data_IF_934969057616
#
_entry.id   IF_934969057616
#
_cell.length_a   1.000
_cell.length_b   1.000
_cell.length_c   1.000
_cell.angle_alpha   90.00
_cell.angle_beta   90.00
_cell.angle_gamma   90.00
#
_symmetry.space_group_name_H-M   'P 1'
#
loop_
_entity.id
_entity.type
_entity.pdbx_description
1 polymer ?
#
# COMPACT_ATOMS: atom_id res chain seq x y z
N UNK A 1 41.34 42.44 17.98
CA UNK A 1 40.06 42.05 17.38
C UNK A 1 40.62 40.89 16.26
N UNK A 2 40.70 41.24 15.28
CA UNK A 2 41.73 40.55 13.63
C UNK A 2 42.32 39.60 14.39
N UNK A 3 43.46 40.14 15.16
CA UNK A 3 44.88 39.37 15.01
C UNK A 3 44.23 38.38 16.77
N UNK A 4 43.83 38.45 17.58
CA UNK A 4 42.85 37.47 18.44
C UNK A 4 41.94 36.50 17.80
N UNK A 5 41.28 37.01 16.83
CA UNK A 5 40.49 35.32 16.11
C UNK A 5 41.76 35.06 15.52
N UNK A 6 42.48 35.33 14.76
CA UNK A 6 43.54 34.57 14.30
C UNK A 6 44.26 33.64 15.25
N UNK A 7 44.53 34.48 15.90
CA UNK A 7 45.28 33.31 17.36
C UNK A 7 44.78 32.06 17.71
N UNK A 8 43.64 32.36 17.44
CA UNK A 8 42.33 31.46 17.95
C UNK A 8 42.12 30.46 16.95
N UNK A 9 41.87 30.81 15.56
CA UNK A 9 41.52 30.01 14.56
C UNK A 9 42.80 29.21 14.30
N UNK A 10 43.82 29.29 15.28
CA UNK A 10 45.49 28.83 14.55
C UNK A 10 45.73 28.01 16.08
N UNK A 11 45.07 28.19 17.06
CA UNK A 11 45.19 27.45 18.44
C UNK A 11 46.04 27.86 18.96
N UNK A 12 46.91 29.17 19.08
CA UNK A 12 48.42 29.35 19.37
C UNK A 12 48.36 30.51 20.47
N UNK A 13 46.99 30.41 21.66
CA UNK A 13 47.30 31.42 22.51
C UNK A 13 45.84 31.09 23.53
N UNK A 14 46.13 30.99 24.89
CA UNK A 14 45.21 31.32 25.59
C UNK A 14 44.14 32.63 25.63
N UNK A 15 43.25 32.80 25.26
CA UNK A 15 42.79 33.88 25.30
C UNK A 15 42.58 34.88 26.57
N UNK A 16 42.96 34.62 27.42
CA UNK A 16 42.76 35.92 28.92
C UNK A 16 44.08 36.90 28.46
N UNK A 17 45.27 36.70 27.76
CA UNK A 17 46.21 38.18 27.26
C UNK A 17 46.73 38.12 26.34
N UNK A 18 46.95 39.09 25.56
CA UNK A 18 47.67 39.35 23.98
C UNK A 18 48.93 40.20 24.63
N UNK A 19 50.00 39.48 23.61
CA UNK A 19 51.17 40.51 24.23
C UNK A 19 51.46 40.93 22.46
N UNK A 20 51.50 42.53 21.66
CA UNK A 20 51.90 43.08 20.51
C UNK A 20 53.26 42.71 20.71
N UNK A 21 53.50 42.78 19.15
CA UNK A 21 55.00 42.52 19.00
C UNK A 21 55.71 44.34 19.38
N UNK A 22 54.92 45.04 19.87
CA UNK A 22 55.18 46.35 19.88
C UNK A 22 54.98 46.70 21.75
N UNK A 23 54.63 45.13 22.37
CA UNK A 23 54.67 45.32 23.85
C UNK A 23 53.54 46.02 24.65
N UNK A 24 52.67 45.95 23.69
CA UNK A 24 50.89 46.20 24.13
C UNK A 24 50.06 45.05 24.73
N UNK A 25 49.63 44.97 25.72
CA UNK A 25 48.98 43.81 26.40
C UNK A 25 47.36 44.49 25.91
N UNK A 26 46.65 43.14 25.57
CA UNK A 26 45.44 43.80 25.34
C UNK A 26 44.23 42.14 26.30
N UNK A 27 43.61 42.65 27.50
CA UNK A 27 42.74 41.65 27.79
C UNK A 27 41.77 41.26 27.16
N UNK A 28 41.25 40.08 26.85
CA UNK A 28 40.21 39.90 26.76
C UNK A 28 39.00 39.72 27.59
N UNK A 29 37.56 40.76 26.99
CA UNK A 29 36.71 40.54 27.54
C UNK A 29 36.07 39.02 28.14
N UNK A 30 35.66 38.76 29.05
CA UNK A 30 34.78 37.21 29.38
C UNK A 30 33.80 36.77 28.39
N UNK A 31 33.16 37.57 27.34
CA UNK A 31 32.00 37.61 26.58
C UNK A 31 32.68 37.00 25.19
N UNK A 32 33.40 37.46 25.08
CA UNK A 32 34.42 36.85 23.53
C UNK A 32 34.92 35.34 24.29
N UNK A 33 35.04 35.08 25.38
CA UNK A 33 35.75 33.65 25.73
C UNK A 33 34.27 32.63 25.29
N UNK A 34 33.23 32.84 25.82
CA UNK A 34 31.75 32.05 26.07
C UNK A 34 31.73 31.94 24.28
N UNK A 35 32.15 33.15 23.25
CA UNK A 35 32.07 33.18 22.07
C UNK A 35 32.23 32.12 21.39
N UNK A 36 33.48 32.20 21.69
CA UNK A 36 35.08 31.88 21.09
C UNK A 36 34.96 29.94 21.49
N UNK A 37 34.56 29.66 22.82
CA UNK A 37 34.37 28.03 23.03
C UNK A 37 32.97 27.55 22.38
N UNK A 38 31.80 28.19 21.84
CA UNK A 38 31.06 27.66 21.23
C UNK A 38 31.43 27.60 19.79
N UNK A 39 32.26 28.00 19.34
CA UNK A 39 32.96 27.70 17.83
C UNK A 39 33.35 26.20 17.79
N UNK A 40 33.22 25.18 16.18
CA UNK A 40 33.58 23.72 16.32
C UNK A 40 35.09 23.79 16.01
N UNK A 41 35.75 23.29 16.50
CA UNK A 41 37.31 23.26 16.35
C UNK A 41 37.42 22.82 14.31
N UNK A 42 38.04 23.96 13.75
CA UNK A 42 38.30 23.69 12.63
C UNK A 42 39.25 22.55 12.28
N UNK A 43 39.38 22.11 10.59
CA UNK A 43 40.29 21.08 10.51
C UNK A 43 41.87 21.99 9.82
N UNK A 44 42.55 20.94 9.72
CA UNK A 44 43.95 21.16 9.58
C UNK A 44 44.17 22.07 7.96
N UNK A 45 43.65 21.94 7.28
CA UNK A 45 43.49 22.68 5.82
C UNK A 45 42.71 23.90 5.93
N UNK A 46 41.23 23.84 7.53
CA UNK A 46 41.59 25.33 7.27
C UNK A 46 42.35 25.99 8.46
N UNK A 47 42.88 25.82 9.47
CA UNK A 47 43.93 26.28 9.80
C UNK A 47 45.28 26.78 9.02
N UNK A 48 45.54 26.11 8.04
CA UNK A 48 46.92 26.50 6.70
C UNK A 48 46.32 27.29 6.01
N UNK A 49 45.31 27.63 5.80
CA UNK A 49 44.55 28.68 4.94
C UNK A 49 44.60 29.77 5.76
N UNK A 50 44.49 29.74 7.01
CA UNK A 50 43.95 30.93 7.54
C UNK A 50 45.63 31.41 8.08
N UNK A 51 46.97 30.61 8.45
CA UNK A 51 48.25 31.03 8.85
C UNK A 51 48.62 31.74 7.84
N UNK A 52 47.78 31.36 5.98
CA UNK A 52 48.80 32.16 5.15
C UNK A 52 47.91 33.54 5.25
N UNK A 53 46.80 33.84 5.42
CA UNK A 53 46.27 34.85 5.67
C UNK A 53 47.10 36.35 6.69
N UNK A 54 48.20 35.79 7.74
CA UNK A 54 48.19 36.49 8.37
C UNK A 54 48.54 38.40 8.44
N UNK A 55 49.32 38.45 7.36
CA UNK A 55 49.60 39.30 6.80
C UNK A 55 48.17 40.81 6.64
N UNK A 56 47.08 39.53 5.92
CA UNK A 56 45.79 40.48 5.29
C UNK A 56 44.90 40.45 6.55
N UNK A 57 45.04 39.31 8.12
CA UNK A 57 44.84 39.90 9.43
C UNK A 57 45.34 41.00 10.24
N UNK A 58 47.21 41.18 10.24
CA UNK A 58 47.48 42.37 10.61
C UNK A 58 46.97 43.74 10.10
N UNK A 59 46.80 43.69 8.72
CA UNK A 59 46.19 45.05 8.15
C UNK A 59 44.90 45.04 7.94
N UNK A 60 44.11 44.15 7.89
CA UNK A 60 42.45 44.46 8.31
C UNK A 60 42.12 45.67 9.34
N UNK A 61 40.85 46.56 8.56
CA UNK A 61 40.60 47.01 9.80
C UNK A 61 39.38 46.44 10.68
N UNK A 62 38.63 46.54 11.37
CA UNK A 62 37.97 46.00 12.35
C UNK A 62 36.37 46.00 11.62
N UNK A 63 36.10 46.51 10.45
CA UNK A 63 34.87 46.51 9.73
C UNK A 63 34.88 46.17 8.67
N UNK A 64 36.20 45.68 8.19
CA UNK A 64 36.21 44.07 7.01
C UNK A 64 35.93 43.09 7.28
N UNK A 65 36.36 42.57 8.63
CA UNK A 65 36.25 41.45 9.38
C UNK A 65 34.67 41.15 9.76
N UNK A 66 33.96 42.27 10.26
CA UNK A 66 32.41 41.79 10.49
C UNK A 66 32.09 42.12 9.28
N UNK A 67 32.09 42.74 7.83
CA UNK A 67 31.72 42.28 7.26
C UNK A 67 31.76 40.86 6.51
N UNK A 68 33.06 40.29 6.69
CA UNK A 68 33.06 38.96 6.68
C UNK A 68 32.48 38.01 6.80
N UNK A 69 32.48 37.80 8.34
CA UNK A 69 31.54 37.17 9.37
C UNK A 69 30.25 37.05 8.94
N UNK A 70 29.36 38.11 8.88
CA UNK A 70 28.20 38.45 8.42
C UNK A 70 27.89 37.44 7.07
N UNK A 71 28.84 37.76 6.04
CA UNK A 71 28.74 37.29 5.29
C UNK A 71 28.98 35.58 5.17
N UNK A 72 29.58 34.91 6.09
CA UNK A 72 29.94 33.79 6.04
C UNK A 72 28.75 33.10 6.62
N UNK A 73 27.81 33.81 7.98
CA UNK A 73 27.08 33.25 8.51
C UNK A 73 25.83 33.36 7.90
N UNK A 74 25.42 34.66 7.06
CA UNK A 74 24.89 34.92 5.90
C UNK A 74 24.87 33.18 4.87
N UNK A 75 26.00 33.50 4.55
CA UNK A 75 26.08 31.73 3.17
C UNK A 75 25.52 30.76 4.17
N UNK A 76 26.04 29.97 5.50
CA UNK A 76 25.47 29.03 6.24
C UNK A 76 24.02 29.28 6.24
N UNK A 77 23.33 30.03 6.79
CA UNK A 77 22.20 30.11 6.97
C UNK A 77 21.28 29.89 5.81
N UNK A 78 21.78 30.36 4.90
CA UNK A 78 21.18 30.20 3.25
C UNK A 78 21.59 28.86 2.81
N UNK A 79 22.47 27.83 2.97
CA UNK A 79 22.83 26.75 2.65
C UNK A 79 21.71 25.83 3.78
N UNK A 80 21.96 25.75 4.95
CA UNK A 80 21.46 25.19 6.11
C UNK A 80 19.45 25.35 5.20
N UNK A 81 19.35 25.96 4.91
CA UNK A 81 18.17 26.61 4.61
C UNK A 81 17.11 25.65 3.42
N UNK A 82 18.38 25.49 2.12
CA UNK A 82 18.31 24.73 1.26
C UNK A 82 18.04 23.25 1.52
N UNK A 83 19.40 22.73 2.34
CA UNK A 83 19.16 21.76 2.78
C UNK A 83 17.88 20.75 3.08
N UNK A 84 17.72 21.86 4.21
CA UNK A 84 16.44 21.46 5.17
C UNK A 84 14.89 21.78 3.77
N UNK A 85 15.43 22.31 2.95
CA UNK A 85 14.38 22.35 2.16
C UNK A 85 13.68 21.12 0.85
N UNK A 86 15.63 20.38 0.92
CA UNK A 86 15.51 19.24 -0.06
C UNK A 86 15.49 18.07 0.55
N UNK A 87 15.58 18.04 1.83
CA UNK A 87 15.45 17.52 2.62
C UNK A 87 13.70 17.11 3.08
N UNK A 88 13.19 17.80 3.18
CA UNK A 88 11.19 18.53 2.98
C UNK A 88 10.66 17.38 2.20
N UNK A 89 11.52 17.89 0.40
CA UNK A 89 10.68 17.51 -0.69
C UNK A 89 10.96 16.10 -0.50
N UNK A 90 12.73 15.63 -0.36
CA UNK A 90 12.72 14.10 -0.79
C UNK A 90 11.48 12.78 0.59
N UNK A 91 11.04 13.67 1.43
CA UNK A 91 10.40 12.79 2.20
C UNK A 91 9.06 13.08 2.04
N UNK A 92 8.68 14.28 1.31
CA UNK A 92 7.43 14.47 0.72
C UNK A 92 6.60 13.34 -0.36
N UNK A 93 8.21 13.15 -1.13
CA UNK A 93 7.78 12.16 -2.18
C UNK A 93 7.79 10.85 -1.75
N UNK A 94 8.83 10.73 -0.86
CA UNK A 94 9.08 9.30 -0.23
C UNK A 94 7.96 8.85 0.63
N UNK A 95 7.25 9.87 1.36
CA UNK A 95 6.00 9.64 1.83
C UNK A 95 4.43 9.57 0.97
N UNK A 96 4.24 9.89 -0.10
CA UNK A 96 3.37 9.74 -1.04
C UNK A 96 3.72 8.63 -1.88
N UNK A 97 5.06 8.27 -2.05
CA UNK A 97 4.93 7.11 -2.95
C UNK A 97 5.13 5.89 -1.92
N UNK A 98 5.16 5.93 -0.43
CA UNK A 98 5.02 4.61 0.11
C UNK A 98 3.24 4.66 0.74
N UNK A 99 2.75 5.69 0.76
CA UNK A 99 1.74 5.87 1.30
C UNK A 99 0.44 5.19 -0.21
N UNK A 100 1.02 5.29 -1.61
CA UNK A 100 -0.05 5.14 -2.54
C UNK A 100 0.53 3.80 -2.56
N UNK A 101 1.76 3.13 -2.31
CA UNK A 101 2.00 1.74 -2.24
C UNK A 101 1.22 0.89 -1.74
N UNK A 102 0.86 1.66 -0.30
CA UNK A 102 0.34 0.59 0.95
C UNK A 102 -1.30 0.91 0.42
N UNK A 103 -1.44 1.91 0.02
CA UNK A 103 -3.11 1.87 -0.21
C UNK A 103 -3.67 1.33 -1.49
N UNK A 104 -2.69 1.02 -2.68
CA UNK A 104 -2.43 0.06 -3.47
C UNK A 104 -2.89 -1.40 -3.37
N UNK A 105 -1.60 -1.84 -2.02
CA UNK A 105 -1.73 -3.27 -1.16
C UNK A 105 -3.01 -3.31 -0.73
N UNK A 106 -3.43 -2.31 -0.02
CA UNK A 106 -4.71 -2.29 0.67
C UNK A 106 -6.13 -2.31 -0.35
N UNK A 107 -6.41 -1.88 -1.15
CA UNK A 107 -7.39 -1.87 -1.98
C UNK A 107 -7.13 -3.01 -3.12
N UNK A 108 -6.19 -3.43 -3.15
CA UNK A 108 -6.09 -4.60 -4.80
C UNK A 108 -6.16 -4.13 -5.94
N UNK A 109 -5.78 -4.66 -6.83
CA UNK A 109 -6.10 -4.53 -7.90
C UNK A 109 -7.62 -3.77 -8.50
N UNK A 110 -7.88 -2.41 -9.34
CA UNK A 110 -9.20 -2.27 -9.71
C UNK A 110 -9.64 -2.40 -10.58
N UNK A 111 -9.23 -3.83 -11.73
CA UNK A 111 -9.35 -3.58 -13.39
C UNK A 111 -10.52 -5.21 -12.92
N UNK A 112 -11.56 -4.61 -13.89
CA UNK A 112 -12.48 -5.10 -13.70
C UNK A 112 -12.54 -6.21 -14.84
N UNK A 113 -12.96 -7.47 -14.83
CA UNK A 113 -13.06 -8.86 -15.54
C UNK A 113 -13.74 -8.08 -17.08
N UNK A 114 -13.27 -8.40 -18.13
CA UNK A 114 -14.33 -7.69 -19.20
C UNK A 114 -15.12 -8.53 -19.37
N UNK A 115 -15.48 -9.81 -18.63
CA UNK A 115 -16.58 -10.82 -19.04
C UNK A 115 -17.87 -10.85 -17.54
N UNK A 116 -17.17 -10.35 -16.98
CA UNK A 116 -18.15 -11.02 -15.37
C UNK A 116 -18.70 -9.47 -14.87
N UNK A 117 -17.50 -8.59 -15.24
CA UNK A 117 -17.46 -7.43 -14.29
C UNK A 117 -16.78 -7.44 -13.08
N UNK A 118 -16.27 -8.49 -12.18
CA UNK A 118 -15.44 -9.08 -11.26
C UNK A 118 -14.24 -7.88 -11.48
N UNK A 119 -14.30 -7.50 -9.84
CA UNK A 119 -12.67 -7.21 -9.70
C UNK A 119 -11.78 -8.11 -9.35
N UNK A 120 -10.54 -7.90 -9.80
CA UNK A 120 -9.50 -8.57 -9.87
C UNK A 120 -8.75 -9.25 -8.90
N UNK A 121 -8.95 -9.86 -7.80
CA UNK A 121 -8.14 -10.56 -6.94
C UNK A 121 -6.80 -10.82 -6.75
N UNK A 122 -5.85 -10.58 -7.71
CA UNK A 122 -4.39 -11.10 -7.96
C UNK A 122 -3.85 -9.81 -6.61
N UNK A 123 -3.07 -9.91 -6.56
CA UNK A 123 -2.17 -9.17 -5.33
C UNK A 123 -0.85 -8.77 -6.38
N UNK A 124 -1.02 -8.17 -7.07
CA UNK A 124 -0.35 -8.08 -8.09
C UNK A 124 1.14 -7.45 -7.65
N UNK A 125 1.04 -6.96 -6.50
CA UNK A 125 2.47 -6.79 -5.33
C UNK A 125 3.25 -7.62 -5.07
N UNK A 126 3.00 -8.68 -5.03
CA UNK A 126 3.63 -9.96 -4.81
C UNK A 126 4.54 -10.84 -6.25
N UNK A 127 4.00 -10.52 -6.93
CA UNK A 127 4.58 -10.70 -8.55
C UNK A 127 5.52 -9.94 -8.70
N UNK A 128 6.70 -9.23 -8.42
CA UNK A 128 7.31 -8.06 -9.37
C UNK A 128 8.16 -8.59 -10.60
N UNK A 129 8.13 -9.46 -10.61
CA UNK A 129 9.05 -10.04 -11.78
C UNK A 129 8.36 -9.78 -13.17
N UNK A 130 6.87 -9.32 -13.23
CA UNK A 130 6.55 -9.09 -14.68
C UNK A 130 5.24 -7.07 -14.39
N UNK A 131 5.27 -6.97 -15.07
CA UNK A 131 4.14 -5.70 -15.40
C UNK A 131 3.08 -6.47 -14.83
N UNK A 132 1.73 -5.65 -14.49
CA UNK A 132 0.71 -5.97 -13.85
C UNK A 132 0.18 -5.94 -15.50
N UNK A 133 -1.10 -7.22 -15.36
CA UNK A 133 -1.17 -7.43 -16.94
C UNK A 133 -0.26 -8.45 -17.85
N UNK A 134 0.80 -8.74 -17.53
CA UNK A 134 1.95 -9.55 -18.32
C UNK A 134 1.93 -10.71 -17.58
N UNK A 135 2.73 -11.54 -18.18
CA UNK A 135 3.64 -13.05 -17.91
C UNK A 135 2.95 -13.55 -16.61
N UNK A 136 3.42 -13.91 -15.66
CA UNK A 136 2.80 -14.42 -14.22
C UNK A 136 1.76 -13.35 -13.40
N UNK A 137 1.95 -11.72 -13.92
CA UNK A 137 1.34 -10.77 -12.92
C UNK A 137 0.06 -10.77 -13.88
N UNK A 138 -0.75 -11.53 -14.65
CA UNK A 138 -2.19 -11.46 -15.34
C UNK A 138 -3.06 -10.88 -14.49
N UNK A 139 -4.05 -10.48 -14.96
CA UNK A 139 -5.04 -10.63 -14.10
C UNK A 139 -5.77 -11.70 -13.74
N UNK A 140 -6.54 -11.99 -12.88
CA UNK A 140 -7.61 -13.34 -12.71
C UNK A 140 -8.83 -12.95 -12.51
N UNK A 141 -9.51 -14.06 -13.67
CA UNK A 141 -10.53 -14.11 -12.94
C UNK A 141 -10.95 -15.86 -12.81
N UNK A 142 -10.41 -16.16 -12.01
CA UNK A 142 -10.53 -17.81 -11.54
C UNK A 142 -11.29 -18.10 -9.66
N UNK A 143 -11.75 -19.27 -9.71
CA UNK A 143 -12.00 -19.55 -8.57
C UNK A 143 -13.30 -19.79 -8.31
N UNK A 144 -14.68 -19.80 -9.51
CA UNK A 144 -15.94 -20.05 -9.01
C UNK A 144 -16.64 -18.90 -8.52
N UNK A 145 -15.73 -17.37 -8.65
CA UNK A 145 -16.02 -16.59 -7.81
C UNK A 145 -16.80 -15.66 -8.18
N UNK A 146 -17.50 -15.19 -9.28
CA UNK A 146 -18.80 -14.49 -9.58
C UNK A 146 -19.50 -15.57 -10.76
N UNK A 147 -21.03 -15.12 -10.60
CA UNK A 147 -22.01 -15.28 -11.61
C UNK A 147 -21.96 -14.25 -12.11
N UNK A 148 -21.65 -14.32 -14.07
CA UNK A 148 -21.93 -13.63 -14.66
C UNK A 148 -23.17 -12.10 -14.55
N UNK A 149 -24.34 -13.11 -14.64
CA UNK A 149 -25.64 -12.43 -14.50
C UNK A 149 -25.71 -11.35 -13.77
N UNK A 150 -24.38 -11.54 -12.13
CA UNK A 150 -24.22 -10.20 -11.42
C UNK A 150 -23.27 -9.29 -12.46
N UNK A 151 -22.90 -9.54 -12.80
CA UNK A 151 -22.79 -8.42 -13.99
C UNK A 151 -23.20 -8.05 -15.13
N UNK A 152 -24.33 -8.14 -15.00
CA UNK A 152 -25.38 -7.60 -15.51
C UNK A 152 -25.31 -8.48 -17.13
N UNK A 153 -24.45 -10.13 -16.94
CA UNK A 153 -24.46 -10.15 -18.82
C UNK A 153 -25.89 -11.31 -19.10
N UNK A 154 -26.50 -11.41 -19.90
CA UNK A 154 -27.43 -12.15 -20.18
C UNK A 154 -27.20 -13.14 -21.00
N UNK A 155 -27.77 -14.40 -21.37
CA UNK A 155 -28.13 -15.33 -22.81
C UNK A 155 -28.73 -14.52 -24.00
N UNK A 156 -27.97 -14.14 -25.38
CA UNK A 156 -28.80 -13.49 -26.11
C UNK A 156 -30.14 -13.87 -26.47
N UNK A 157 -30.14 -15.07 -26.82
CA UNK A 157 -31.28 -15.93 -27.17
C UNK A 157 -32.50 -15.68 -26.08
N UNK A 158 -32.26 -16.31 -25.22
CA UNK A 158 -33.56 -16.76 -23.91
C UNK A 158 -33.51 -15.50 -23.02
N UNK A 159 -32.49 -14.54 -22.77
CA UNK A 159 -32.75 -13.41 -22.27
C UNK A 159 -32.25 -13.28 -20.80
N UNK A 160 -32.09 -14.96 -20.61
CA UNK A 160 -31.83 -15.26 -19.06
C UNK A 160 -30.29 -14.38 -18.53
N UNK A 161 -30.44 -13.95 -17.58
CA UNK A 161 -28.88 -13.95 -16.80
C UNK A 161 -28.35 -15.32 -17.41
N UNK A 162 -26.64 -15.13 -17.18
CA UNK A 162 -25.87 -16.07 -17.15
C UNK A 162 -25.49 -16.62 -15.37
N UNK A 163 -25.96 -17.55 -15.40
CA UNK A 163 -25.90 -18.26 -14.38
C UNK A 163 -24.15 -19.06 -14.51
N UNK A 164 -23.25 -18.98 -15.16
CA UNK A 164 -22.36 -19.43 -15.48
C UNK A 164 -21.12 -18.38 -14.76
N UNK A 165 -20.35 -19.52 -14.56
CA UNK A 165 -18.79 -18.34 -14.24
C UNK A 165 -17.93 -18.13 -15.38
N UNK A 166 -17.20 -17.87 -15.81
CA UNK A 166 -16.24 -17.36 -16.51
C UNK A 166 -15.30 -18.52 -17.10
N UNK A 167 -14.91 -19.53 -15.95
CA UNK A 167 -13.85 -20.65 -16.01
C UNK A 167 -14.80 -21.98 -16.82
N UNK A 168 -16.01 -22.09 -16.49
CA UNK A 168 -16.56 -23.09 -16.77
C UNK A 168 -17.18 -22.95 -18.51
N UNK A 169 -16.83 -21.61 -19.42
CA UNK A 169 -17.30 -21.64 -20.47
C UNK A 169 -16.45 -22.36 -21.47
N UNK A 170 -16.60 -22.95 -22.28
CA UNK A 170 -15.70 -23.84 -23.32
C UNK A 170 -15.62 -22.59 -24.26
N UNK A 171 -14.02 -23.24 -25.02
CA UNK A 171 -13.65 -22.65 -25.80
C UNK A 171 -13.82 -22.31 -27.19
N UNK A 172 -15.25 -23.10 -27.32
CA UNK A 172 -16.19 -23.27 -28.56
C UNK A 172 -17.14 -22.39 -28.52
N UNK A 173 -17.82 -22.20 -26.94
CA UNK A 173 -19.12 -21.59 -26.82
C UNK A 173 -19.04 -20.29 -27.06
N UNK A 174 -20.08 -19.73 -27.97
CA UNK A 174 -20.51 -17.90 -28.32
C UNK A 174 -20.53 -17.08 -26.91
N UNK A 175 -19.46 -16.22 -26.34
CA UNK A 175 -19.54 -14.87 -26.11
C UNK A 175 -20.28 -13.77 -26.19
N UNK A 176 -21.17 -13.12 -25.89
CA UNK A 176 -21.51 -11.75 -26.47
C UNK A 176 -20.66 -10.56 -25.30
N UNK A 177 -20.08 -9.88 -25.38
CA UNK A 177 -19.26 -8.66 -24.62
C UNK A 177 -20.26 -7.33 -24.20
N UNK A 178 -21.38 -7.27 -23.59
CA UNK A 178 -21.85 -5.91 -23.46
C UNK A 178 -21.03 -4.79 -23.62
N UNK A 179 -19.70 -4.67 -23.49
CA UNK A 179 -18.86 -3.31 -24.10
C UNK A 179 -19.06 -3.40 -26.09
N UNK A 180 -19.06 -4.48 -26.36
CA UNK A 180 -18.87 -4.33 -28.20
C UNK A 180 -20.11 -4.87 -28.71
N UNK A 181 -20.99 -5.98 -27.93
CA UNK A 181 -21.80 -6.25 -28.94
C UNK A 181 -21.27 -7.65 -30.02
N UNK A 182 -20.21 -7.54 -29.57
CA UNK A 182 -19.45 -8.69 -30.62
C UNK A 182 -19.94 -9.99 -29.83
N UNK A 183 -20.43 -11.09 -31.31
CA UNK A 183 -20.16 -12.34 -30.81
C UNK A 183 -18.97 -13.12 -31.76
N UNK A 184 -18.30 -13.16 -30.01
CA UNK A 184 -17.31 -14.60 -31.08
C UNK A 184 -16.83 -15.60 -29.97
N UNK A 185 -16.15 -16.45 -30.55
CA UNK A 185 -15.79 -17.63 -29.28
C UNK A 185 -15.16 -17.50 -27.96
N UNK A 186 -15.25 -18.40 -27.04
CA UNK A 186 -14.33 -17.77 -25.75
C UNK A 186 -12.93 -17.80 -25.70
N UNK A 187 -12.78 -18.68 -27.03
CA UNK A 187 -11.21 -18.79 -27.37
C UNK A 187 -10.62 -17.41 -27.87
N UNK A 188 -11.17 -17.31 -28.75
CA UNK A 188 -11.00 -15.78 -29.58
C UNK A 188 -11.29 -14.69 -28.14
N UNK A 189 -11.81 -14.42 -27.62
CA UNK A 189 -12.06 -13.85 -26.56
C UNK A 189 -11.00 -13.61 -25.44
N UNK A 190 -10.57 -14.69 -24.98
CA UNK A 190 -9.62 -14.91 -24.54
C UNK A 190 -8.04 -14.01 -25.21
N UNK A 191 -8.34 -14.38 -26.52
CA UNK A 191 -7.04 -14.17 -27.01
C UNK A 191 -7.11 -12.87 -26.83
N UNK A 192 -8.33 -11.76 -27.02
CA UNK A 192 -8.29 -10.45 -26.68
C UNK A 192 -8.31 -9.97 -25.79
N UNK A 193 -8.18 -10.55 -24.89
CA UNK A 193 -8.07 -10.35 -23.47
C UNK A 193 -6.94 -10.95 -22.86
N UNK A 194 -5.45 -10.95 -23.60
CA UNK A 194 -4.56 -11.86 -23.18
C UNK A 194 -3.49 -11.57 -21.74
N UNK A 195 -4.33 -10.41 -21.24
CA UNK A 195 -4.00 -9.65 -20.24
C UNK A 195 -4.31 -10.20 -19.22
N UNK A 196 -5.57 -11.23 -19.40
CA UNK A 196 -6.48 -11.43 -18.22
C UNK A 196 -6.15 -13.29 -18.13
N UNK A 197 -5.99 -14.00 -16.91
CA UNK A 197 -6.02 -15.50 -16.78
C UNK A 197 -7.28 -15.69 -16.43
N UNK A 198 -8.05 -16.57 -17.27
CA UNK A 198 -9.24 -17.09 -16.96
C UNK A 198 -9.48 -18.17 -16.81
N UNK A 199 -8.22 -19.20 -16.26
CA UNK A 199 -8.28 -20.73 -15.63
C UNK A 199 -8.46 -21.37 -16.68
N UNK A 200 -8.65 -22.65 -16.44
CA UNK A 200 -8.54 -24.12 -17.45
C UNK A 200 -9.69 -24.53 -16.90
N UNK A 201 -11.10 -24.71 -17.84
CA UNK A 201 -12.51 -25.47 -17.35
C UNK A 201 -12.29 -26.38 -16.60
N UNK A 202 -10.89 -27.81 -16.91
CA UNK A 202 -10.70 -28.57 -16.42
C UNK A 202 -10.57 -28.79 -14.58
N UNK A 203 -9.89 -27.51 -14.55
CA UNK A 203 -9.44 -27.36 -13.19
C UNK A 203 -10.57 -27.02 -12.13
N UNK A 204 -11.99 -27.75 -11.61
CA UNK A 204 -12.93 -27.87 -10.92
C UNK A 204 -12.48 -27.73 -9.59
N UNK A 205 -12.21 -26.23 -9.05
CA UNK A 205 -12.46 -26.22 -7.47
C UNK A 205 -14.23 -25.88 -7.43
N UNK A 206 -14.93 -26.90 -5.80
CA UNK A 206 -16.08 -27.17 -5.70
C UNK A 206 -16.49 -25.58 -5.02
N UNK A 207 -15.76 -24.93 -5.35
CA UNK A 207 -16.85 -23.01 -5.37
C UNK A 207 -18.21 -22.54 -5.74
N UNK A 208 -18.75 -23.53 -6.36
CA UNK A 208 -19.64 -22.80 -6.95
C UNK A 208 -20.61 -22.52 -5.57
N UNK A 209 -21.15 -23.30 -4.21
CA UNK A 209 -21.58 -22.38 -3.07
C UNK A 209 -22.12 -21.37 -2.91
N UNK A 210 -21.15 -20.56 -2.77
CA UNK A 210 -21.17 -19.15 -2.23
C UNK A 210 -22.21 -18.06 -2.77
N UNK A 211 -21.63 -18.17 -3.95
CA UNK A 211 -22.05 -17.62 -5.56
C UNK A 211 -23.76 -17.70 -5.49
N UNK A 212 -23.72 -19.17 -5.80
CA UNK A 212 -25.06 -19.74 -6.09
C UNK A 212 -26.45 -18.67 -4.90
N UNK A 213 -25.66 -19.11 -3.47
CA UNK A 213 -26.36 -18.68 -2.68
C UNK A 213 -26.51 -17.37 -2.99
N UNK A 214 -25.38 -16.11 -2.49
CA UNK A 214 -25.91 -14.94 -2.78
C UNK A 214 -26.49 -14.53 -3.87
N UNK A 215 -26.87 -15.03 -5.43
CA UNK A 215 -27.70 -14.62 -6.18
C UNK A 215 -29.10 -15.28 -6.01
N UNK A 216 -29.41 -16.16 -5.18
CA UNK A 216 -30.60 -16.15 -4.81
C UNK A 216 -30.81 -15.57 -4.10
N UNK A 217 -30.11 -14.52 -2.98
CA UNK A 217 -30.89 -13.26 -2.37
C UNK A 217 -30.98 -12.26 -3.19
N UNK A 218 -30.16 -11.80 -3.71
CA UNK A 218 -30.21 -10.73 -4.57
C UNK A 218 -30.10 -10.47 -6.01
N UNK A 219 -30.16 -11.65 -6.74
CA UNK A 219 -29.54 -11.44 -8.33
C UNK A 219 -31.46 -11.23 -9.06
N UNK A 220 -32.31 -11.34 -8.41
CA UNK A 220 -33.55 -10.28 -8.62
C UNK A 220 -33.64 -9.09 -8.83
N UNK A 221 -33.34 -9.02 -7.50
CA UNK A 221 -32.99 -7.02 -7.40
C UNK A 221 -31.67 -6.48 -8.91
N UNK A 222 -30.66 -7.43 -8.77
CA UNK A 222 -29.41 -7.17 -9.67
C UNK A 222 -30.33 -7.11 -11.33
N UNK A 223 -30.94 -8.26 -11.90
CA UNK A 223 -31.83 -7.52 -13.12
C UNK A 223 -32.93 -7.14 -13.39
N UNK A 224 -33.26 -6.72 -12.28
CA UNK A 224 -34.29 -5.36 -12.19
C UNK A 224 -33.59 -3.83 -12.28
N UNK A 225 -32.20 -4.40 -11.53
CA UNK A 225 -30.96 -2.47 -11.62
C UNK A 225 -30.59 -2.54 -13.12
N UNK A 226 -30.52 -3.24 -13.97
CA UNK A 226 -29.63 -3.40 -14.95
C UNK A 226 -30.25 -2.87 -15.87
N UNK A 227 -31.49 -2.97 -16.13
CA UNK A 227 -32.47 -2.10 -17.08
C UNK A 227 -32.40 -2.87 -18.47
N UNK A 228 -32.05 -3.88 -18.53
CA UNK A 228 -31.30 -4.35 -20.10
C UNK A 228 -31.96 -5.51 -20.50
N UNK A 229 -33.62 -6.14 -20.10
CA UNK A 229 -34.75 -7.16 -20.25
C UNK A 229 -33.82 -8.26 -19.48
N UNK A 230 -32.91 -8.06 -18.53
CA UNK A 230 -32.47 -9.53 -18.12
C UNK A 230 -33.77 -10.46 -17.13
N UNK A 231 -33.66 -10.85 -18.02
CA UNK A 231 -34.47 -12.34 -16.66
C UNK A 231 -34.03 -12.90 -15.70
N UNK A 232 -34.44 -13.02 -14.79
CA UNK A 232 -33.77 -13.88 -12.98
C UNK A 232 -34.06 -15.06 -13.67
N UNK A 233 -32.87 -16.21 -13.22
CA UNK A 233 -32.87 -17.21 -13.35
C UNK A 233 -32.42 -17.86 -11.93
N UNK A 234 -33.42 -18.64 -10.99
CA UNK A 234 -32.98 -19.31 -9.66
C UNK A 234 -31.88 -20.23 -10.15
N UNK A 235 -31.10 -20.39 -8.98
CA UNK A 235 -30.11 -21.45 -8.65
C UNK A 235 -29.79 -22.38 -7.58
N UNK A 236 -30.38 -23.65 -7.78
CA UNK A 236 -30.25 -23.95 -6.55
C UNK A 236 -28.83 -23.77 -5.54
N UNK A 237 -28.99 -23.61 -4.24
CA UNK A 237 -28.12 -23.56 -3.79
C UNK A 237 -28.06 -24.42 -2.84
N UNK A 238 -26.93 -24.82 -2.05
CA UNK A 238 -26.72 -25.70 -0.57
C UNK A 238 -27.35 -25.14 0.06
N UNK A 239 -27.70 -25.18 1.31
CA UNK A 239 -28.33 -24.89 2.47
C UNK A 239 -26.47 -23.51 3.08
N UNK A 240 -27.24 -22.19 3.50
CA UNK A 240 -25.88 -21.33 3.53
C UNK A 240 -25.10 -22.77 5.22
N UNK A 241 -23.44 -21.79 4.08
CA UNK A 241 -22.38 -22.42 5.06
C UNK A 241 -22.45 -21.37 6.18
N UNK A 242 -22.25 -21.62 8.04
CA UNK A 242 -22.76 -20.46 8.06
C UNK A 242 -20.94 -20.20 8.26
N UNK A 243 -20.70 -18.76 8.51
CA UNK A 243 -19.39 -18.43 8.50
C UNK A 243 -19.43 -17.36 9.60
N UNK A 244 -18.23 -17.68 11.37
CA UNK A 244 -18.82 -17.59 12.31
C UNK A 244 -17.29 -16.35 11.79
N UNK A 245 -17.29 -15.27 12.75
CA UNK A 245 -16.21 -14.27 13.38
C UNK A 245 -16.14 -14.22 14.19
N UNK A 246 -14.95 -15.23 14.70
CA UNK A 246 -14.43 -14.62 16.15
C UNK A 246 -13.52 -13.49 16.37
N UNK A 247 -14.43 -12.41 17.22
CA UNK A 247 -13.43 -11.22 17.64
C UNK A 247 -12.95 -11.57 19.16
N UNK A 248 -11.38 -11.94 19.46
CA UNK A 248 -10.96 -12.17 20.69
C UNK A 248 -9.70 -10.82 20.88
N UNK A 249 -10.18 -10.40 22.35
CA UNK A 249 -9.49 -9.20 22.96
C UNK A 249 -8.14 -9.93 23.28
N UNK A 250 -7.25 -9.08 22.74
CA UNK A 250 -5.91 -9.15 23.31
C UNK A 250 -4.96 -8.33 24.26
N UNK A 251 -6.22 -7.48 25.40
CA UNK A 251 -5.60 -7.17 26.17
C UNK A 251 -4.82 -8.04 27.52
N UNK A 252 -3.95 -7.66 27.95
CA UNK A 252 -3.22 -8.32 28.71
C UNK A 252 -4.36 -9.16 30.51
N UNK A 253 -5.52 -8.31 30.11
CA UNK A 253 -6.63 -9.15 31.35
C UNK A 253 -6.84 -9.90 30.81
N UNK A 254 -6.92 -10.57 29.14
CA UNK A 254 -6.91 -11.97 29.12
C UNK A 254 -6.13 -13.61 28.73
N UNK A 255 -4.52 -12.83 29.13
CA UNK A 255 -3.93 -13.42 29.20
C UNK A 255 -4.08 -15.42 30.39
N UNK A 256 -4.54 -15.15 30.74
CA UNK A 256 -4.82 -16.54 31.18
C UNK A 256 -5.90 -17.81 30.09
N UNK A 257 -6.54 -17.13 29.54
CA UNK A 257 -7.70 -17.90 28.80
C UNK A 257 -7.72 -19.03 27.97
N UNK A 258 -6.67 -19.13 27.53
CA UNK A 258 -6.11 -19.83 26.08
C UNK A 258 -6.81 -21.47 26.13
N UNK A 259 -7.17 -21.93 27.28
CA UNK A 259 -8.02 -23.19 27.65
C UNK A 259 -9.46 -23.02 27.23
N UNK A 260 -9.79 -21.78 27.33
CA UNK A 260 -11.32 -21.74 27.37
C UNK A 260 -11.68 -21.76 25.99
N UNK A 261 -10.71 -21.05 25.22
CA UNK A 261 -11.02 -20.63 23.74
C UNK A 261 -11.13 -22.05 23.05
N UNK A 262 -10.07 -22.82 23.42
CA UNK A 262 -9.84 -24.37 22.87
C UNK A 262 -11.26 -25.33 23.28
N UNK A 263 -11.77 -25.15 24.39
CA UNK A 263 -13.07 -25.51 24.81
C UNK A 263 -14.45 -25.32 24.21
N UNK A 264 -14.41 -23.88 23.95
CA UNK A 264 -15.54 -23.34 23.13
C UNK A 264 -15.17 -23.54 21.49
N UNK A 265 -14.06 -23.48 21.10
CA UNK A 265 -14.29 -23.84 19.63
C UNK A 265 -14.69 -25.38 19.41
N UNK A 266 -13.98 -26.50 20.49
CA UNK A 266 -14.14 -28.01 20.28
C UNK A 266 -15.76 -28.07 20.54
N UNK A 267 -16.44 -27.75 21.68
CA UNK A 267 -18.11 -27.70 21.64
C UNK A 267 -18.63 -27.11 20.54
N UNK A 268 -18.65 -25.98 20.20
CA UNK A 268 -19.23 -25.05 19.11
C UNK A 268 -19.13 -26.32 17.61
N UNK A 269 -17.74 -26.80 17.39
CA UNK A 269 -18.23 -27.26 16.61
C UNK A 269 -18.55 -28.76 16.65
N UNK A 270 -18.79 -29.25 17.52
CA UNK A 270 -19.39 -30.48 18.31
C UNK A 270 -21.28 -30.06 18.07
N UNK A 271 -21.24 -29.34 18.22
CA UNK A 271 -22.82 -28.18 18.37
C UNK A 271 -23.12 -27.79 16.79
N UNK A 272 -22.23 -27.73 16.22
CA UNK A 272 -22.48 -27.73 14.75
C UNK A 272 -23.09 -28.94 13.73
N UNK A 273 -22.24 -29.97 14.33
CA UNK A 273 -22.08 -31.07 13.36
C UNK A 273 -23.85 -32.09 14.34
N UNK A 274 -24.04 -31.60 15.26
CA UNK A 274 -25.47 -32.54 16.14
C UNK A 274 -26.52 -32.01 15.31
N UNK A 275 -26.61 -30.69 14.63
CA UNK A 275 -27.52 -30.02 14.47
C UNK A 275 -27.61 -29.92 12.77
N UNK A 276 -26.57 -30.36 12.08
CA UNK A 276 -27.14 -30.80 11.05
C UNK A 276 -27.66 -32.22 10.50
N UNK A 277 -27.09 -33.56 11.64
CA UNK A 277 -28.21 -34.24 11.91
C UNK A 277 -28.98 -34.10 12.14
N UNK A 278 -29.73 -33.11 12.76
CA UNK A 278 -31.40 -33.18 13.37
C UNK A 278 -32.36 -32.90 12.05
N UNK A 279 -31.93 -31.77 11.09
CA UNK A 279 -31.86 -31.11 10.24
C UNK A 279 -32.72 -32.27 8.65
N UNK A 280 -32.06 -32.95 9.09
CA UNK A 280 -31.59 -34.49 7.89
C UNK A 280 -32.70 -35.61 8.21
N UNK A 281 -33.29 -35.32 9.39
CA UNK A 281 -34.10 -36.49 9.30
C UNK A 281 -36.14 -36.19 9.16
N UNK A 282 -36.01 -34.92 9.23
CA UNK A 282 -37.86 -34.27 8.53
C UNK A 282 -37.52 -34.66 7.26
N UNK A 283 -37.72 -35.43 6.69
CA UNK A 283 -38.14 -35.79 5.06
C UNK A 283 -39.14 -37.29 5.41
N UNK A 284 -40.85 -36.99 6.27
CA UNK A 284 -41.32 -38.46 6.08
C UNK A 284 -41.89 -38.44 4.40
N UNK A 285 -41.38 -39.27 4.08
CA UNK A 285 -42.27 -39.66 2.79
C UNK A 285 -43.49 -40.08 3.33
N UNK A 286 -44.72 -39.03 3.05
CA UNK A 286 -46.03 -39.69 2.53
C UNK A 286 -46.48 -40.44 1.60
N UNK A 287 -46.76 -41.72 1.46
CA UNK A 287 -47.09 -42.20 0.73
C UNK A 287 -48.00 -42.38 -0.46
N UNK A 288 -48.00 -42.19 -1.81
CA UNK A 288 -49.26 -41.83 -2.43
C UNK A 288 -50.16 -42.93 -2.25
N UNK A 289 -51.33 -42.66 -1.94
CA UNK A 289 -52.38 -43.11 -2.58
C UNK A 289 -53.78 -42.56 -3.11
N UNK A 290 -53.72 -42.70 -4.70
CA UNK A 290 -54.98 -42.48 -5.56
C UNK A 290 -54.44 -41.60 -6.85
#
# INVERSE_FOLDING_TARGET
MAKLFYCYLIGEQVLTEISTRNGSIYIVNDRWKTLVDKFPKLSEEIKQIFRSLENTFETATISYFGFFLDKILSQQTKAEQEISNQMRSFIEETYQNIHEHLLNQIRGCGAQCPCCKRICDVDHHLELTSPIGQGKNRHRCQFGHQIRGMGGIRYEITGEASIAWCEIIKDDDPVTTTSNNIRQTWKAFKNANADWDFGDPRIRENLAPPYAYIWTRIGKQLCDHYKNGMKFVEKNSPPPINHFIFILDHSGSMNGENNILRRLMTGFTASQRNSAVTDSSETNLTPWEH
#
